data_IF_575769656372
#
_entry.id   IF_575769656372
#
_cell.length_a   1.000
_cell.length_b   1.000
_cell.length_c   1.000
_cell.angle_alpha   90.00
_cell.angle_beta   90.00
_cell.angle_gamma   90.00
#
_symmetry.space_group_name_H-M   'P 1'
#
loop_
_entity.id
_entity.type
_entity.pdbx_description
1 polymer ?
#
# COMPACT_ATOMS: atom_id res chain seq x y z
N UNK A 1 -5.24 39.67 7.61
CA UNK A 1 -5.11 39.06 6.46
C UNK A 1 -6.24 37.67 7.06
N UNK A 2 -7.55 37.53 6.36
CA UNK A 2 -8.22 36.42 7.19
C UNK A 2 -8.32 35.19 6.68
N UNK A 3 -7.53 34.32 7.05
CA UNK A 3 -7.13 32.63 7.10
C UNK A 3 -8.76 32.36 6.49
N UNK A 4 -8.67 31.80 5.25
CA UNK A 4 -9.89 31.00 4.23
C UNK A 4 -9.77 30.00 5.10
N UNK A 5 -11.52 29.52 5.06
CA UNK A 5 -11.52 28.42 5.91
C UNK A 5 -11.57 27.72 5.15
N UNK A 6 -11.77 27.82 4.06
CA UNK A 6 -12.35 26.65 3.00
C UNK A 6 -11.26 26.72 1.38
N UNK A 7 -9.72 26.75 1.26
CA UNK A 7 -9.38 26.94 0.40
C UNK A 7 -9.61 26.91 -1.14
N UNK A 8 -10.28 25.65 -1.07
CA UNK A 8 -10.75 24.93 -2.26
C UNK A 8 -11.62 25.33 -2.43
N UNK A 9 -12.64 25.22 -2.19
CA UNK A 9 -14.17 25.44 -2.46
C UNK A 9 -13.88 27.35 -2.96
N UNK A 10 -13.35 27.95 -2.14
CA UNK A 10 -13.14 29.22 -2.29
C UNK A 10 -12.28 29.80 -3.61
N UNK A 11 -11.56 28.96 -4.13
CA UNK A 11 -10.56 28.44 -5.06
C UNK A 11 -11.27 28.39 -6.72
N UNK A 12 -12.52 27.62 -6.58
CA UNK A 12 -13.01 27.42 -7.36
C UNK A 12 -14.43 27.57 -7.68
N UNK A 13 -15.27 28.49 -6.67
CA UNK A 13 -17.14 28.80 -6.64
C UNK A 13 -16.64 30.39 -6.22
N UNK A 14 -15.39 30.87 -6.08
CA UNK A 14 -14.80 32.21 -5.36
C UNK A 14 -15.82 32.56 -4.45
N UNK A 15 -16.98 33.83 -4.73
CA UNK A 15 -17.51 34.56 -3.29
C UNK A 15 -19.04 33.66 -2.99
N UNK A 16 -19.25 32.74 -3.94
CA UNK A 16 -20.51 31.91 -4.27
C UNK A 16 -20.29 30.78 -3.08
N UNK A 17 -18.92 30.19 -2.74
CA UNK A 17 -18.57 29.85 -1.53
C UNK A 17 -19.44 30.16 -0.08
N UNK A 18 -19.20 31.39 0.22
CA UNK A 18 -19.64 31.86 1.66
C UNK A 18 -20.92 31.64 1.80
N UNK A 19 -21.63 31.37 0.46
CA UNK A 19 -23.41 30.65 0.64
C UNK A 19 -23.96 29.40 0.91
N UNK A 20 -22.58 28.66 0.93
CA UNK A 20 -22.46 26.99 1.13
C UNK A 20 -23.28 27.16 2.68
N UNK A 21 -24.58 26.16 2.86
CA UNK A 21 -24.38 26.00 4.33
C UNK A 21 -23.31 25.07 4.69
N UNK A 22 -22.92 24.75 6.18
CA UNK A 22 -21.82 24.43 6.79
C UNK A 22 -21.91 23.28 6.39
N UNK A 23 -23.15 22.31 6.36
CA UNK A 23 -23.01 20.89 6.33
C UNK A 23 -22.48 20.49 5.29
N UNK A 24 -22.67 21.21 4.13
CA UNK A 24 -22.24 20.90 2.83
C UNK A 24 -20.60 21.02 2.98
N UNK A 25 -20.45 22.20 3.20
CA UNK A 25 -19.15 23.16 3.07
C UNK A 25 -17.75 22.24 3.26
N UNK A 26 -17.73 21.32 4.44
CA UNK A 26 -16.88 20.63 5.08
C UNK A 26 -16.83 19.69 4.42
N UNK A 27 -17.77 18.61 3.75
CA UNK A 27 -17.40 17.95 2.84
C UNK A 27 -17.30 17.88 1.47
N UNK A 28 -17.47 19.03 1.11
CA UNK A 28 -17.04 19.11 -0.50
C UNK A 28 -16.05 20.06 -0.68
N UNK A 29 -15.42 20.80 1.02
CA UNK A 29 -14.13 20.86 0.81
C UNK A 29 -12.80 20.03 0.65
N UNK A 30 -13.38 18.93 1.53
CA UNK A 30 -13.02 17.59 1.42
C UNK A 30 -12.29 16.88 0.31
N UNK A 31 -13.86 16.81 -0.34
CA UNK A 31 -13.79 16.18 -2.17
C UNK A 31 -12.54 17.02 -3.11
N UNK A 32 -13.30 18.78 -2.73
CA UNK A 32 -12.22 18.96 -3.46
C UNK A 32 -10.63 19.02 -3.18
N UNK A 33 -10.17 19.37 -2.12
CA UNK A 33 -9.12 18.45 -1.36
C UNK A 33 -8.48 17.47 -1.88
N UNK A 34 -8.93 16.31 -2.04
CA UNK A 34 -8.85 15.04 -2.50
C UNK A 34 -8.48 14.91 -3.58
N UNK A 35 -9.44 15.76 -4.61
CA UNK A 35 -9.21 15.77 -6.09
C UNK A 35 -8.01 16.80 -6.80
N UNK A 36 -7.65 17.85 -5.96
CA UNK A 36 -6.67 18.23 -6.02
C UNK A 36 -5.21 17.99 -5.57
N UNK A 37 -5.48 17.09 -4.53
CA UNK A 37 -3.91 16.04 -4.49
C UNK A 37 -3.59 15.52 -5.88
N UNK A 38 -2.57 15.88 -6.08
CA UNK A 38 -1.63 15.59 -7.38
C UNK A 38 -0.92 14.08 -7.08
N UNK A 39 -1.38 13.20 -8.25
CA UNK A 39 -1.08 11.75 -7.33
C UNK A 39 0.87 11.99 -6.89
N UNK A 40 1.07 12.26 -5.96
CA UNK A 40 2.51 11.41 -5.65
C UNK A 40 2.92 11.04 -6.43
N UNK A 41 4.67 12.04 -6.85
CA UNK A 41 5.18 11.64 -7.96
C UNK A 41 5.92 10.47 -8.01
N UNK A 42 5.68 9.35 -8.63
CA UNK A 42 6.78 8.40 -8.41
C UNK A 42 8.15 8.45 -8.66
N UNK A 43 8.90 8.46 -7.84
CA UNK A 43 10.38 8.71 -7.80
C UNK A 43 11.21 7.93 -7.01
N UNK A 44 12.09 7.22 -6.93
CA UNK A 44 12.43 6.44 -5.76
C UNK A 44 12.87 7.36 -4.36
N UNK A 45 13.03 8.58 -4.20
CA UNK A 45 12.84 9.16 -2.63
C UNK A 45 11.54 9.03 -2.13
N UNK A 46 10.25 9.06 -2.65
CA UNK A 46 8.97 8.97 -2.25
C UNK A 46 8.79 7.62 -2.01
N UNK A 47 8.71 6.67 -3.19
CA UNK A 47 9.03 5.04 -2.90
C UNK A 47 9.45 5.03 -1.16
N UNK A 48 11.00 5.25 -1.24
CA UNK A 48 11.93 5.37 -0.48
C UNK A 48 11.40 5.07 1.26
N UNK A 49 10.53 6.87 1.21
CA UNK A 49 10.26 6.82 2.02
C UNK A 49 8.63 6.14 3.04
N UNK A 50 8.23 5.52 1.32
CA UNK A 50 6.84 5.08 1.88
C UNK A 50 6.99 3.71 2.15
N UNK A 51 8.42 3.31 1.67
CA UNK A 51 8.85 1.45 2.22
C UNK A 51 9.09 1.96 3.63
N UNK A 52 10.03 2.60 3.83
CA UNK A 52 10.43 2.99 5.28
C UNK A 52 9.03 3.46 6.21
N UNK A 53 8.20 4.30 6.13
CA UNK A 53 6.84 4.44 6.88
C UNK A 53 6.09 3.50 7.21
N UNK A 54 6.49 2.06 6.39
CA UNK A 54 5.78 1.20 6.95
C UNK A 54 4.62 0.93 6.05
N UNK A 55 4.16 1.34 4.79
CA UNK A 55 3.16 1.16 4.06
C UNK A 55 2.21 -0.09 3.52
N UNK A 56 1.39 -0.59 3.45
CA UNK A 56 0.15 -1.89 3.50
C UNK A 56 1.13 -2.58 1.94
N UNK A 57 0.46 -3.57 1.71
CA UNK A 57 0.78 -4.26 0.43
C UNK A 57 0.83 -3.45 -0.55
N UNK A 58 -0.42 -2.53 -0.87
CA UNK A 58 -0.98 -1.47 -1.70
C UNK A 58 -0.05 -0.55 -1.79
N UNK A 59 0.79 -0.17 -0.57
CA UNK A 59 1.64 1.20 -0.42
C UNK A 59 0.83 2.61 -0.04
N UNK A 60 -0.51 2.19 0.35
CA UNK A 60 -0.62 3.14 1.09
C UNK A 60 -0.64 2.77 2.99
N UNK A 61 -1.35 4.00 3.39
CA UNK A 61 -0.99 3.96 4.86
C UNK A 61 -2.81 2.54 5.25
N UNK A 62 -1.96 1.85 6.57
CA UNK A 62 -3.40 1.23 7.19
C UNK A 62 -4.60 2.03 7.28
N UNK A 63 -5.50 1.22 6.55
CA UNK A 63 -7.32 1.80 6.77
C UNK A 63 -7.37 1.15 7.81
N UNK A 64 -7.29 -0.03 8.47
CA UNK A 64 -7.67 -1.12 8.71
C UNK A 64 -7.78 -0.62 10.58
N UNK A 65 -8.80 -1.26 11.24
CA UNK A 65 -8.54 -0.71 12.67
C UNK A 65 -7.09 -1.26 13.59
N UNK A 66 -6.67 0.19 13.87
CA UNK A 66 -5.48 0.30 14.58
C UNK A 66 -5.77 1.47 16.38
N UNK A 67 -5.37 0.71 16.94
CA UNK A 67 -5.51 1.88 18.50
C UNK A 67 -4.72 2.75 18.56
N UNK A 68 -3.54 2.43 17.95
CA UNK A 68 -2.23 3.49 17.68
C UNK A 68 -1.71 3.68 16.57
N UNK A 69 -1.14 5.19 15.44
CA UNK A 69 0.01 5.20 14.85
C UNK A 69 0.66 3.65 14.89
N UNK A 70 1.39 3.43 15.66
CA UNK A 70 2.32 2.71 15.90
C UNK A 70 1.96 0.69 15.66
N UNK A 71 0.53 1.03 15.68
CA UNK A 71 -0.18 -0.52 15.50
C UNK A 71 -0.48 -0.30 14.05
N UNK A 72 -0.90 0.53 13.78
CA UNK A 72 -1.53 0.62 12.12
C UNK A 72 0.29 0.67 11.21
N UNK A 73 1.11 1.03 12.12
CA UNK A 73 2.38 0.45 11.09
C UNK A 73 2.45 -0.81 11.01
N UNK A 74 2.49 -1.45 12.58
CA UNK A 74 2.59 -3.42 12.34
C UNK A 74 1.60 -3.47 11.32
N UNK A 75 0.39 -3.32 11.71
CA UNK A 75 -0.63 -4.01 10.58
C UNK A 75 -0.58 -3.91 9.01
N UNK A 76 0.17 -2.55 8.82
CA UNK A 76 0.79 -2.24 7.40
C UNK A 76 1.94 -3.30 6.80
N UNK A 77 2.85 -3.56 7.52
CA UNK A 77 3.83 -4.42 7.87
C UNK A 77 3.72 -5.83 7.76
N UNK A 78 2.85 -6.31 8.70
CA UNK A 78 1.64 -7.72 8.73
C UNK A 78 1.03 -7.62 7.47
N UNK A 79 0.20 -7.10 6.65
CA UNK A 79 -0.50 -7.17 5.55
C UNK A 79 0.90 -7.41 4.29
N UNK A 80 1.44 -6.25 4.18
CA UNK A 80 2.78 -6.25 3.27
C UNK A 80 3.42 -7.55 3.19
N UNK A 81 3.69 -8.58 4.36
CA UNK A 81 4.68 -9.23 4.47
C UNK A 81 3.56 -10.33 4.08
N UNK A 82 2.78 -10.84 4.22
CA UNK A 82 2.19 -11.88 3.93
C UNK A 82 1.55 -11.66 2.67
N UNK A 83 1.23 -10.39 2.03
CA UNK A 83 0.87 -10.34 0.52
C UNK A 83 2.47 -10.72 -0.70
N UNK A 84 3.52 -10.34 0.51
CA UNK A 84 4.59 -11.22 -0.53
C UNK A 84 4.88 -12.08 -0.25
N UNK A 85 4.43 -12.98 0.46
CA UNK A 85 4.54 -14.57 1.03
C UNK A 85 3.98 -15.01 -0.06
N UNK A 86 2.35 -14.55 -0.45
CA UNK A 86 1.47 -15.05 -1.43
C UNK A 86 2.01 -15.15 -2.92
N UNK A 87 2.57 -13.89 -3.43
CA UNK A 87 3.46 -13.59 -4.38
C UNK A 87 4.38 -14.54 -4.67
N UNK A 88 5.15 -14.89 -3.81
CA UNK A 88 6.60 -15.62 -4.01
C UNK A 88 6.19 -17.35 -3.90
N UNK A 89 4.78 -17.12 -3.12
CA UNK A 89 4.02 -18.72 -3.65
C UNK A 89 3.37 -19.23 -4.38
N UNK A 90 3.22 -17.87 -5.50
CA UNK A 90 2.70 -18.12 -6.89
C UNK A 90 3.36 -18.28 -7.76
N UNK A 91 4.56 -17.61 -7.65
CA UNK A 91 6.18 -17.84 -8.72
C UNK A 91 6.09 -19.41 -8.24
N UNK A 92 6.32 -19.93 -6.99
CA UNK A 92 6.94 -21.05 -6.93
C UNK A 92 5.50 -22.04 -8.03
N UNK A 93 4.70 -21.94 -7.36
CA UNK A 93 3.71 -22.86 -8.02
C UNK A 93 3.88 -23.01 -9.50
N UNK A 94 3.98 -21.38 -10.25
CA UNK A 94 4.11 -21.72 -11.57
C UNK A 94 5.31 -21.88 -11.54
N UNK A 95 6.49 -21.87 -11.38
CA UNK A 95 7.97 -22.74 -11.46
C UNK A 95 7.02 -24.22 -11.69
N UNK A 96 7.03 -24.56 -10.83
CA UNK A 96 6.44 -26.30 -10.84
C UNK A 96 5.63 -26.49 -11.56
N UNK A 97 4.72 -25.63 -11.89
CA UNK A 97 4.02 -25.99 -13.17
C UNK A 97 4.48 -25.96 -14.34
N UNK A 98 5.68 -25.01 -15.09
CA UNK A 98 6.69 -25.14 -15.98
C UNK A 98 7.66 -26.22 -16.07
N UNK A 99 7.93 -26.40 -14.55
CA UNK A 99 8.60 -27.86 -14.60
C UNK A 99 8.26 -29.41 -15.03
N UNK A 100 7.02 -29.18 -14.59
CA UNK A 100 5.90 -30.55 -14.90
C UNK A 100 5.88 -30.47 -16.45
N UNK A 101 4.87 -29.54 -16.66
CA UNK A 101 3.99 -29.80 -17.73
C UNK A 101 5.04 -29.06 -19.27
N UNK A 102 6.20 -28.05 -18.63
CA UNK A 102 5.79 -27.40 -20.04
C UNK A 102 8.13 -27.97 -20.56
N UNK A 103 8.47 -27.37 -20.78
CA UNK A 103 9.42 -27.41 -22.14
C UNK A 103 10.96 -27.05 -21.23
N UNK A 104 11.87 -28.09 -21.10
CA UNK A 104 12.98 -27.63 -20.52
C UNK A 104 14.17 -26.13 -20.64
N UNK A 105 13.95 -25.82 -21.73
CA UNK A 105 14.09 -24.71 -21.97
C UNK A 105 13.15 -23.07 -21.26
N UNK A 106 12.09 -23.26 -20.63
CA UNK A 106 11.77 -22.44 -19.81
C UNK A 106 11.51 -23.12 -18.49
N UNK A 107 12.16 -23.76 -18.05
CA UNK A 107 12.67 -24.40 -16.49
C UNK A 107 13.60 -22.85 -15.93
N UNK A 108 13.30 -22.62 -14.97
CA UNK A 108 14.23 -22.01 -14.15
C UNK A 108 15.03 -22.39 -13.47
N UNK A 109 15.49 -24.37 -13.66
CA UNK A 109 16.09 -24.37 -12.97
C UNK A 109 16.23 -24.99 -11.33
N UNK A 110 16.76 -26.07 -10.52
CA UNK A 110 16.63 -26.68 -9.13
C UNK A 110 17.11 -25.35 -7.99
N UNK A 111 17.79 -24.83 -8.47
CA UNK A 111 18.47 -23.81 -7.46
C UNK A 111 17.86 -22.36 -7.31
N UNK A 112 17.29 -22.21 -8.83
CA UNK A 112 16.55 -20.90 -8.62
C UNK A 112 14.64 -21.21 -7.78
N UNK A 113 14.50 -22.56 -8.18
CA UNK A 113 13.36 -22.93 -7.36
C UNK A 113 13.61 -23.28 -5.82
N UNK A 114 14.64 -23.95 -5.65
CA UNK A 114 15.22 -24.58 -3.93
C UNK A 114 15.05 -22.61 -3.77
N UNK A 115 15.92 -21.57 -4.04
CA UNK A 115 15.61 -20.07 -3.56
C UNK A 115 14.81 -19.71 -3.05
N UNK A 116 13.35 -20.02 -3.94
CA UNK A 116 12.17 -19.79 -4.21
C UNK A 116 11.62 -20.25 -3.03
N UNK A 117 11.79 -21.65 -2.31
CA UNK A 117 11.32 -22.32 -1.55
C UNK A 117 11.71 -22.09 0.10
N UNK A 118 12.65 -21.67 -0.24
CA UNK A 118 13.68 -20.96 0.74
C UNK A 118 13.29 -19.39 1.42
N UNK A 119 12.65 -18.33 0.56
CA UNK A 119 11.87 -17.14 0.26
C UNK A 119 10.59 -17.66 0.85
N UNK A 120 9.91 -18.39 0.50
CA UNK A 120 8.68 -18.84 1.10
C UNK A 120 8.60 -19.33 2.76
N UNK A 121 9.59 -20.23 3.01
CA UNK A 121 9.49 -20.61 4.05
C UNK A 121 10.50 -19.12 5.19
N UNK A 122 10.98 -18.88 4.97
CA UNK A 122 11.28 -17.84 5.49
C UNK A 122 10.33 -16.15 5.82
N UNK A 123 9.88 -15.76 4.78
CA UNK A 123 8.37 -15.07 4.89
C UNK A 123 7.09 -15.82 5.08
N UNK A 124 7.04 -17.17 5.37
CA UNK A 124 6.13 -17.82 6.59
C UNK A 124 6.89 -17.56 7.81
N UNK A 125 7.87 -17.89 8.42
CA UNK A 125 8.58 -18.34 9.68
C UNK A 125 8.08 -16.65 10.27
N UNK A 126 8.20 -15.48 9.21
CA UNK A 126 8.13 -14.01 9.84
C UNK A 126 7.13 -13.98 10.04
N UNK A 127 5.82 -13.95 9.00
CA UNK A 127 4.57 -13.59 9.08
C UNK A 127 3.83 -14.19 10.57
N UNK A 128 4.59 -15.86 10.58
CA UNK A 128 4.10 -16.26 11.60
C UNK A 128 4.53 -15.79 13.66
N UNK A 129 5.74 -14.92 13.35
CA UNK A 129 6.24 -14.40 14.44
C UNK A 129 5.14 -13.15 14.55
N UNK A 130 4.93 -12.26 13.40
CA UNK A 130 4.47 -11.18 13.91
C UNK A 130 2.73 -11.38 14.07
N UNK A 131 2.33 -12.69 14.36
CA UNK A 131 0.99 -12.90 14.43
C UNK A 131 1.58 -12.94 16.10
N UNK A 132 2.16 -13.29 16.59
CA UNK A 132 1.99 -14.02 18.14
C UNK A 132 2.59 -13.14 18.94
N UNK A 133 2.70 -11.46 18.61
CA UNK A 133 3.39 -10.08 18.82
C UNK A 133 2.16 -9.03 18.28
#
# INVERSE_FOLDING_TARGET
MSKTLYPYLTATLGDAAQHLPLELAQPLEAAFAAANDAPTPINLPVCLRQIQAGDAADGQPWQGPASTPGQAVDAARRDRAAAGLVSVLELYHAAERVRVDGEEKDDIGDGTREGLMLACRGLAEYVALQVRS
#
